data_IF_750729081355
#
_entry.id   IF_750729081355
#
_cell.length_a   1.000
_cell.length_b   1.000
_cell.length_c   1.000
_cell.angle_alpha   90.00
_cell.angle_beta   90.00
_cell.angle_gamma   90.00
#
_symmetry.space_group_name_H-M   'P 1'
#
loop_
_entity.id
_entity.type
_entity.pdbx_description
1 polymer ?
#
# COMPACT_ATOMS: atom_id res chain seq x y z
N UNK A 1 -33.39 27.15 -40.14
CA UNK A 1 -32.76 25.83 -40.20
C UNK A 1 -31.50 25.26 -40.48
N UNK A 2 -30.63 25.98 -41.11
CA UNK A 2 -29.23 24.93 -41.10
C UNK A 2 -28.43 25.56 -39.50
N UNK A 3 -28.58 27.04 -39.30
CA UNK A 3 -27.87 27.28 -38.25
C UNK A 3 -28.66 26.95 -36.48
N UNK A 4 -29.47 26.69 -36.74
CA UNK A 4 -30.01 25.84 -35.45
C UNK A 4 -29.89 24.52 -35.36
N UNK A 5 -30.02 23.40 -36.58
CA UNK A 5 -29.28 22.37 -36.50
C UNK A 5 -27.72 22.42 -36.25
N UNK A 6 -26.83 23.12 -36.70
CA UNK A 6 -25.11 23.39 -36.31
C UNK A 6 -24.81 23.64 -34.66
N UNK A 7 -26.04 23.94 -34.00
CA UNK A 7 -26.05 24.45 -32.23
C UNK A 7 -26.29 23.39 -31.67
N UNK A 8 -27.67 22.35 -32.20
CA UNK A 8 -27.75 21.65 -31.62
C UNK A 8 -26.93 20.41 -31.79
N UNK A 9 -25.66 20.26 -32.99
CA UNK A 9 -24.84 19.34 -33.01
C UNK A 9 -23.79 19.21 -32.25
N UNK A 10 -23.08 20.88 -31.69
CA UNK A 10 -22.30 21.11 -30.98
C UNK A 10 -22.95 20.85 -29.32
N UNK A 11 -23.54 20.78 -29.22
CA UNK A 11 -24.59 21.08 -27.58
C UNK A 11 -24.29 19.30 -27.12
N UNK A 12 -24.51 18.57 -28.38
CA UNK A 12 -24.32 16.55 -28.27
C UNK A 12 -22.87 16.27 -27.89
N UNK A 13 -22.28 17.18 -28.42
CA UNK A 13 -20.42 16.85 -28.48
C UNK A 13 -20.16 17.07 -26.91
N UNK A 14 -20.85 17.76 -26.19
CA UNK A 14 -20.36 17.96 -24.72
C UNK A 14 -20.88 17.21 -23.87
N UNK A 15 -21.48 16.14 -24.08
CA UNK A 15 -22.20 14.90 -23.47
C UNK A 15 -21.59 13.74 -22.79
N UNK A 16 -19.92 13.70 -23.51
CA UNK A 16 -18.96 12.79 -23.90
C UNK A 16 -18.02 12.95 -22.62
N UNK A 17 -18.25 12.59 -21.71
CA UNK A 17 -17.60 11.80 -20.55
C UNK A 17 -17.97 12.28 -19.22
N UNK A 18 -19.08 11.31 -19.05
CA UNK A 18 -19.34 10.91 -17.87
C UNK A 18 -18.36 8.99 -17.69
N UNK A 19 -17.32 9.29 -16.53
CA UNK A 19 -16.71 8.36 -15.87
C UNK A 19 -17.74 7.77 -15.45
N UNK A 20 -17.95 6.42 -15.82
CA UNK A 20 -18.86 5.47 -15.06
C UNK A 20 -17.87 4.45 -14.90
N UNK A 21 -17.04 4.96 -13.65
CA UNK A 21 -16.71 3.47 -13.04
C UNK A 21 -16.08 3.99 -11.90
N UNK A 22 -17.25 3.92 -10.20
CA UNK A 22 -16.46 3.66 -9.58
C UNK A 22 -16.35 1.79 -9.64
N UNK A 23 -15.47 1.21 -9.46
CA UNK A 23 -15.22 0.14 -9.66
C UNK A 23 -15.19 -0.17 -8.03
N UNK A 24 -15.79 -0.43 -6.78
CA UNK A 24 -16.49 -0.60 -5.29
C UNK A 24 -15.50 -2.00 -5.32
N UNK A 25 -14.07 -1.84 -5.39
CA UNK A 25 -13.42 -2.58 -4.89
C UNK A 25 -13.56 -2.24 -3.69
N UNK A 26 -13.70 -3.68 -2.32
CA UNK A 26 -13.38 -3.13 -1.40
C UNK A 26 -11.72 -2.88 -0.62
N UNK A 27 -12.04 -1.05 -0.80
CA UNK A 27 -10.87 -0.31 -0.42
C UNK A 27 -9.73 -0.87 0.37
N UNK A 28 -10.42 -1.70 1.42
CA UNK A 28 -9.36 -2.13 2.51
C UNK A 28 -9.52 -3.86 2.78
N UNK A 29 -8.01 -4.46 2.11
CA UNK A 29 -8.49 -5.86 2.31
C UNK A 29 -8.99 -5.85 4.07
N UNK A 30 -9.70 -7.25 3.75
CA UNK A 30 -10.27 -7.71 4.87
C UNK A 30 -8.97 -8.50 5.76
N UNK A 31 -7.85 -8.56 6.78
CA UNK A 31 -7.48 -9.64 7.15
C UNK A 31 -7.67 -10.47 7.72
N UNK A 32 -8.92 -9.90 8.28
CA UNK A 32 -9.60 -11.25 9.61
C UNK A 32 -10.13 -12.38 9.13
N UNK A 33 -10.28 -12.44 8.00
CA UNK A 33 -10.71 -13.72 6.58
C UNK A 33 -9.25 -14.17 6.04
N UNK A 34 -8.31 -13.93 6.38
CA UNK A 34 -7.09 -14.82 6.31
C UNK A 34 -6.45 -15.13 7.87
N UNK A 35 -6.89 -15.29 8.46
CA UNK A 35 -5.92 -15.24 10.11
C UNK A 35 -5.88 -16.90 10.27
N UNK A 36 -4.83 -16.87 10.49
CA UNK A 36 -4.09 -18.19 10.68
C UNK A 36 -3.70 -18.19 12.05
N UNK A 37 -3.52 -19.81 12.50
CA UNK A 37 -2.72 -20.15 13.85
C UNK A 37 -1.66 -20.88 14.19
N UNK A 38 -0.62 -19.86 13.74
CA UNK A 38 0.82 -20.49 13.36
C UNK A 38 1.48 -21.54 14.44
N UNK A 39 0.26 -21.74 15.26
CA UNK A 39 1.04 -23.55 16.13
C UNK A 39 0.47 -24.43 15.47
N UNK A 40 -0.28 -24.59 14.54
CA UNK A 40 -0.77 -26.12 13.62
C UNK A 40 0.53 -25.78 12.61
N UNK A 41 1.22 -24.81 11.90
CA UNK A 41 2.28 -25.06 11.29
C UNK A 41 3.95 -25.45 11.85
N UNK A 42 4.10 -26.58 10.95
CA UNK A 42 5.09 -26.99 11.28
C UNK A 42 7.03 -26.35 11.30
N UNK A 43 7.93 -26.25 11.48
CA UNK A 43 9.38 -25.59 10.92
C UNK A 43 9.45 -24.11 10.25
N UNK A 44 8.91 -23.65 10.70
CA UNK A 44 8.80 -22.08 10.47
C UNK A 44 9.98 -21.85 10.61
N UNK A 45 10.52 -20.62 10.12
CA UNK A 45 11.48 -19.83 9.81
C UNK A 45 11.12 -18.40 10.63
N UNK A 46 11.44 -17.71 11.24
CA UNK A 46 10.97 -16.10 10.90
C UNK A 46 11.77 -15.24 10.34
N UNK A 47 11.55 -13.80 10.36
CA UNK A 47 12.50 -12.79 9.94
C UNK A 47 11.34 -11.67 10.12
N UNK A 48 12.63 -10.31 10.14
CA UNK A 48 12.04 -8.83 10.34
C UNK A 48 12.09 -7.75 9.31
N UNK A 49 11.25 -7.61 8.85
CA UNK A 49 11.71 -6.46 7.51
C UNK A 49 11.51 -5.45 7.99
N UNK A 50 12.20 -3.85 7.98
CA UNK A 50 11.75 -2.49 7.92
C UNK A 50 11.19 -2.05 6.40
N UNK A 51 10.69 -1.25 6.72
CA UNK A 51 10.30 -0.83 4.82
C UNK A 51 10.05 0.88 5.36
N UNK A 52 10.76 1.77 4.86
CA UNK A 52 10.52 3.14 4.93
C UNK A 52 9.58 3.62 3.86
N UNK A 53 8.25 4.43 4.20
CA UNK A 53 7.59 5.12 4.44
C UNK A 53 7.20 6.49 4.00
N UNK A 54 6.72 7.27 3.43
CA UNK A 54 6.61 8.78 3.48
C UNK A 54 5.40 9.12 3.16
N UNK A 55 4.61 9.37 4.27
CA UNK A 55 3.13 10.43 3.70
C UNK A 55 3.42 11.34 3.59
N UNK A 56 4.73 12.12 3.47
CA UNK A 56 4.65 13.61 3.27
C UNK A 56 6.20 13.67 2.88
N UNK A 57 6.66 14.51 2.19
CA UNK A 57 8.00 14.97 1.10
C UNK A 57 8.42 16.59 1.61
N UNK A 58 9.84 16.27 2.26
CA UNK A 58 9.60 18.42 1.71
C UNK A 58 10.01 18.57 -0.37
N UNK A 59 9.20 19.97 0.47
CA UNK A 59 9.05 20.49 -1.22
C UNK A 59 9.91 21.99 -1.00
N UNK A 60 10.29 22.38 -2.03
CA UNK A 60 11.20 23.62 -1.67
C UNK A 60 12.04 23.81 -1.06
N UNK A 61 11.31 24.08 0.23
CA UNK A 61 11.88 24.42 1.29
C UNK A 61 12.16 23.60 2.80
N UNK A 62 12.33 23.80 3.78
CA UNK A 62 12.13 22.61 5.01
C UNK A 62 10.40 23.30 5.64
N UNK A 63 10.19 23.87 5.49
CA UNK A 63 8.99 25.02 5.94
C UNK A 63 7.35 24.22 4.82
N UNK A 64 8.05 23.94 3.86
CA UNK A 64 6.87 23.17 2.76
C UNK A 64 6.86 21.64 2.36
N UNK A 65 5.96 21.26 2.59
CA UNK A 65 5.75 19.52 2.30
C UNK A 65 4.83 19.26 1.62
N UNK A 66 4.97 18.05 0.64
CA UNK A 66 3.79 17.47 -0.43
C UNK A 66 3.35 16.20 0.22
N UNK A 67 2.09 16.20 0.39
CA UNK A 67 1.10 14.65 1.22
C UNK A 67 1.85 13.66 -0.24
N UNK A 68 1.18 12.16 0.30
CA UNK A 68 1.50 11.04 -0.61
C UNK A 68 0.32 10.23 -0.14
N UNK A 69 -0.12 9.34 -1.00
CA UNK A 69 -0.44 8.38 -0.89
C UNK A 69 0.34 6.95 -0.53
N UNK A 70 0.63 6.35 0.60
CA UNK A 70 1.23 5.28 0.70
C UNK A 70 0.58 3.80 -0.17
N UNK A 71 1.45 3.52 -0.99
CA UNK A 71 0.66 1.79 -0.65
C UNK A 71 1.73 0.94 -0.37
N UNK A 72 1.60 0.43 0.72
CA UNK A 72 3.44 -0.94 1.41
C UNK A 72 2.29 -2.14 0.63
N UNK A 73 3.34 -2.29 -0.15
CA UNK A 73 2.69 -4.22 -0.97
C UNK A 73 3.40 -5.13 -0.35
N UNK A 74 2.75 -6.35 0.25
CA UNK A 74 3.61 -7.24 0.75
C UNK A 74 3.37 -8.58 -0.18
N UNK A 75 4.16 -8.85 -1.03
CA UNK A 75 4.25 -9.91 -1.69
C UNK A 75 4.57 -11.16 -1.56
N UNK A 76 3.75 -12.74 -1.70
CA UNK A 76 4.42 -13.66 -1.49
C UNK A 76 5.05 -14.17 -2.93
N UNK A 77 6.37 -14.19 -2.88
CA UNK A 77 7.28 -14.39 -4.63
C UNK A 77 7.29 -16.32 -4.87
N UNK A 78 7.19 -16.64 -3.67
CA UNK A 78 6.80 -18.43 -4.06
C UNK A 78 6.24 -18.97 -4.68
N UNK A 79 6.15 -20.07 -5.29
CA UNK A 79 5.35 -20.49 -6.44
C UNK A 79 4.39 -21.56 -6.22
N UNK A 80 4.52 -22.47 -4.88
CA UNK A 80 4.25 -23.27 -4.19
C UNK A 80 3.86 -22.85 -2.67
N UNK A 81 4.38 -22.31 -2.71
CA UNK A 81 4.16 -22.02 -0.95
C UNK A 81 4.15 -20.84 -0.04
N UNK A 82 2.92 -21.07 0.60
CA UNK A 82 2.61 -20.00 1.65
C UNK A 82 3.41 -19.36 3.20
N UNK A 83 3.49 -17.71 2.75
CA UNK A 83 4.11 -17.13 3.71
C UNK A 83 3.30 -16.56 4.55
N UNK A 84 3.99 -16.28 5.70
CA UNK A 84 2.72 -15.74 7.10
C UNK A 84 3.69 -14.29 7.14
N UNK A 85 2.27 -13.58 8.14
CA UNK A 85 2.79 -12.55 8.61
C UNK A 85 1.71 -12.25 9.43
N UNK A 86 2.42 -11.81 10.85
CA UNK A 86 2.39 -12.16 12.33
C UNK A 86 1.99 -10.62 12.63
N UNK A 87 2.90 -9.90 12.26
CA UNK A 87 2.82 -8.45 12.50
C UNK A 87 2.73 -7.15 11.10
N UNK A 88 2.43 -6.14 11.39
CA UNK A 88 2.85 -5.38 10.56
C UNK A 88 2.29 -3.84 11.30
N UNK A 89 3.18 -3.12 11.51
CA UNK A 89 3.25 -1.95 12.22
C UNK A 89 3.64 -0.38 11.63
N UNK A 90 2.69 0.43 11.93
CA UNK A 90 3.20 1.72 11.28
C UNK A 90 3.83 2.18 12.20
N UNK A 91 4.84 3.58 11.98
CA UNK A 91 5.54 4.13 13.28
C UNK A 91 5.74 5.25 12.51
N UNK A 92 6.14 6.35 13.18
CA UNK A 92 6.38 7.84 12.52
C UNK A 92 7.83 8.00 12.62
N UNK A 93 7.53 9.65 12.04
CA UNK A 93 9.50 9.94 11.94
C UNK A 93 10.38 9.51 13.51
N UNK A 94 9.09 9.41 14.41
CA UNK A 94 10.14 9.95 15.71
C UNK A 94 9.94 8.55 16.41
N UNK A 95 10.21 7.45 15.68
CA UNK A 95 10.23 5.60 16.12
C UNK A 95 8.81 5.38 16.95
N UNK A 96 7.94 6.31 16.97
CA UNK A 96 6.59 5.86 17.90
C UNK A 96 5.31 5.35 17.14
N UNK A 97 4.87 4.38 17.48
CA UNK A 97 3.45 3.42 16.80
C UNK A 97 2.81 4.20 16.73
N UNK A 98 2.09 4.45 15.50
CA UNK A 98 0.51 4.82 14.68
C UNK A 98 -0.15 3.63 15.07
N UNK A 99 -0.07 2.62 14.17
CA UNK A 99 -0.97 1.73 13.92
C UNK A 99 -0.74 0.48 13.37
N UNK A 100 -1.20 -0.59 14.57
CA UNK A 100 -1.14 -2.00 13.83
C UNK A 100 -2.14 -2.14 13.32
N UNK A 101 -1.90 -2.74 12.12
CA UNK A 101 -2.77 -3.27 11.10
C UNK A 101 -3.33 -5.01 11.14
N UNK A 102 -2.77 -5.91 11.88
CA UNK A 102 -3.18 -7.34 12.42
C UNK A 102 -3.51 -7.35 13.92
N UNK A 103 -4.44 -7.95 13.93
CA UNK A 103 -5.09 -8.92 15.24
C UNK A 103 -4.25 -10.01 15.36
N UNK A 104 -3.81 -11.08 14.38
CA UNK A 104 -3.49 -12.12 14.65
C UNK A 104 -2.75 -12.16 13.13
N UNK A 105 -2.17 -13.42 13.45
CA UNK A 105 -0.87 -13.51 11.94
C UNK A 105 -2.08 -14.18 11.09
N UNK A 106 -1.56 -13.95 9.79
CA UNK A 106 -2.39 -14.10 8.20
C UNK A 106 -1.44 -14.70 7.35
N UNK A 107 -2.00 -15.58 6.35
CA UNK A 107 -1.72 -16.34 5.22
C UNK A 107 -1.34 -15.31 4.13
N UNK A 108 -0.80 -15.44 3.13
CA UNK A 108 -0.46 -14.93 1.66
C UNK A 108 -0.16 -15.68 0.85
N UNK A 109 -1.01 -16.78 -0.10
CA UNK A 109 -1.08 -17.30 -0.97
C UNK A 109 0.17 -17.33 -2.37
N UNK A 110 0.79 -18.95 -2.85
CA UNK A 110 1.98 -18.22 -3.80
C UNK A 110 1.45 -17.33 -4.55
N UNK A 111 2.29 -16.60 -5.16
CA UNK A 111 2.29 -15.37 -5.80
C UNK A 111 1.32 -14.43 -5.68
N UNK A 112 0.90 -14.27 -4.87
CA UNK A 112 -0.39 -13.22 -4.11
C UNK A 112 0.26 -12.24 -3.08
N UNK A 113 -0.15 -10.89 -3.75
CA UNK A 113 -0.13 -9.64 -2.69
C UNK A 113 -0.85 -9.53 -2.19
N UNK A 114 -0.85 -8.43 -0.86
CA UNK A 114 -1.58 -7.96 0.22
C UNK A 114 -1.05 -6.31 0.01
N UNK A 115 -1.71 -5.70 0.29
CA UNK A 115 -1.49 -4.25 0.63
C UNK A 115 -2.27 -3.51 1.47
N UNK A 116 -1.38 -2.58 2.51
CA UNK A 116 -2.05 -1.49 3.16
C UNK A 116 -2.09 0.03 2.40
N UNK A 117 -2.89 0.48 2.50
CA UNK A 117 -2.69 1.94 2.21
C UNK A 117 -3.14 2.56 3.19
N UNK A 118 -1.94 4.00 3.00
CA UNK A 118 -2.23 5.28 4.10
C UNK A 118 -2.93 6.11 2.89
N UNK A 119 -4.26 6.70 3.49
CA UNK A 119 -4.11 7.79 2.47
C UNK A 119 -3.99 9.63 2.66
N UNK A 120 -3.62 10.01 1.19
CA UNK A 120 -3.11 11.49 1.23
C UNK A 120 -3.44 12.24 2.68
N UNK A 121 -4.12 12.28 3.10
CA UNK A 121 -4.98 13.12 4.14
C UNK A 121 -3.88 12.34 5.39
N UNK A 122 -3.83 11.09 5.79
CA UNK A 122 -3.27 11.10 6.99
C UNK A 122 -1.81 11.57 6.77
N UNK A 123 -1.36 12.34 7.83
CA UNK A 123 -0.05 12.62 8.10
C UNK A 123 0.45 12.52 8.93
N UNK A 124 0.14 11.58 9.75
CA UNK A 124 1.01 11.20 11.28
C UNK A 124 1.83 10.77 11.09
N UNK A 125 2.09 9.69 9.63
CA UNK A 125 3.71 9.21 9.43
C UNK A 125 4.78 10.36 9.62
N UNK A 126 4.59 11.56 8.76
CA UNK A 126 5.64 12.74 8.62
C UNK A 126 6.29 12.10 7.13
N UNK A 127 7.45 12.75 7.24
CA UNK A 127 8.85 12.94 6.54
C UNK A 127 9.29 11.58 6.29
N UNK A 128 9.34 10.93 7.54
CA UNK A 128 10.21 9.31 7.50
C UNK A 128 9.55 8.52 8.42
N UNK A 129 8.31 8.05 7.77
CA UNK A 129 7.54 7.01 8.44
C UNK A 129 8.20 5.38 7.84
N UNK A 130 7.73 4.32 8.81
CA UNK A 130 7.96 3.39 8.51
C UNK A 130 7.13 2.33 9.05
N UNK A 131 7.20 0.68 8.34
CA UNK A 131 6.73 -0.34 8.55
C UNK A 131 7.85 -1.58 8.86
N UNK A 132 7.30 -2.04 10.32
CA UNK A 132 7.98 -3.59 10.86
C UNK A 132 6.83 -4.32 10.54
N UNK A 133 7.39 -4.93 9.35
CA UNK A 133 6.81 -6.58 9.38
C UNK A 133 7.28 -7.35 10.04
N UNK A 134 6.70 -8.73 11.05
CA UNK A 134 7.23 -9.77 11.03
C UNK A 134 6.63 -10.95 10.47
N UNK A 135 7.51 -11.88 9.99
CA UNK A 135 6.75 -12.82 9.12
C UNK A 135 7.91 -13.77 9.22
N UNK A 136 6.82 -15.39 8.57
CA UNK A 136 7.24 -16.63 8.86
C UNK A 136 6.90 -17.32 7.08
N UNK A 137 7.80 -18.39 7.34
CA UNK A 137 8.27 -19.03 6.20
C UNK A 137 8.47 -20.77 6.08
N UNK A 138 8.08 -21.36 5.36
CA UNK A 138 8.61 -22.99 5.62
C UNK A 138 9.90 -22.41 5.08
N UNK A 139 11.17 -23.15 5.74
CA UNK A 139 12.59 -23.67 5.73
C UNK A 139 12.70 -23.76 3.73
N UNK A 140 13.52 -23.54 2.77
CA UNK A 140 13.79 -22.87 1.62
C UNK A 140 12.05 -22.44 0.77
N UNK A 141 11.65 -21.47 1.07
CA UNK A 141 10.97 -20.88 0.85
C UNK A 141 11.32 -19.79 0.76
N UNK A 142 11.41 -18.55 -0.70
CA UNK A 142 11.26 -17.23 -0.34
C UNK A 142 10.93 -16.67 0.12
N UNK A 143 11.83 -15.43 0.80
CA UNK A 143 11.19 -14.52 2.04
C UNK A 143 10.36 -13.64 0.99
N UNK A 144 9.14 -12.77 2.09
CA UNK A 144 8.20 -12.06 2.08
C UNK A 144 9.63 -11.26 1.13
N UNK A 145 8.46 -10.41 -0.08
CA UNK A 145 9.09 -9.12 -1.07
C UNK A 145 8.29 -7.98 -0.33
N UNK A 146 8.98 -6.92 0.29
CA UNK A 146 7.82 -5.81 0.81
C UNK A 146 8.63 -4.40 -0.08
N UNK A 147 7.56 -3.29 -0.60
CA UNK A 147 7.71 -2.66 -1.51
C UNK A 147 6.90 -1.19 -0.66
N UNK A 148 7.24 -0.29 -0.86
CA UNK A 148 6.50 0.99 -0.75
C UNK A 148 6.70 1.39 -1.70
N UNK A 149 5.61 2.39 -2.39
CA UNK A 149 5.03 2.87 -3.58
C UNK A 149 3.86 4.21 -2.64
N UNK A 150 4.61 5.09 -3.05
CA UNK A 150 4.50 6.54 -2.67
C UNK A 150 3.81 7.88 -4.17
N UNK A 151 2.95 7.54 -3.90
CA UNK A 151 2.16 9.01 -5.35
C UNK A 151 1.57 10.40 -4.55
N UNK A 152 1.61 11.26 -5.47
CA UNK A 152 0.60 12.35 -5.14
C UNK A 152 0.54 12.61 -6.84
N UNK A 153 -0.36 13.61 -6.81
CA UNK A 153 -0.59 14.87 -8.01
C UNK A 153 -0.93 16.12 -7.33
N UNK A 154 0.03 17.34 -7.66
CA UNK A 154 -0.08 18.00 -7.88
C UNK A 154 -0.11 19.27 -8.89
N UNK A 155 -1.55 19.68 -8.79
CA UNK A 155 -1.93 20.64 -10.25
C UNK A 155 -1.88 19.79 -11.45
N UNK A 156 -1.49 19.79 -12.49
CA UNK A 156 -0.90 18.88 -13.29
C UNK A 156 0.03 17.80 -13.39
N UNK A 157 0.59 17.64 -12.23
CA UNK A 157 2.07 17.24 -12.63
C UNK A 157 1.98 16.19 -10.65
N UNK A 158 2.35 14.52 -11.60
CA UNK A 158 2.26 13.26 -11.32
C UNK A 158 3.74 13.45 -10.03
N UNK A 159 4.14 12.89 -9.09
CA UNK A 159 4.77 12.27 -8.90
C UNK A 159 4.80 10.97 -7.93
N UNK A 160 5.77 10.11 -8.09
CA UNK A 160 5.93 8.96 -8.12
C UNK A 160 7.36 8.11 -7.68
N UNK A 161 7.45 7.55 -5.91
CA UNK A 161 8.64 7.00 -6.39
C UNK A 161 8.71 5.54 -5.41
N UNK A 162 9.36 4.55 -5.01
CA UNK A 162 9.51 3.47 -4.53
C UNK A 162 10.56 3.50 -3.97
N UNK A 163 10.02 2.44 -2.78
CA UNK A 163 10.86 2.05 -1.39
C UNK A 163 11.13 0.29 -1.78
N UNK A 164 12.07 0.06 -0.55
CA UNK A 164 12.05 -1.90 -0.76
C UNK A 164 12.26 -1.67 0.73
N UNK A 165 11.64 -2.81 1.23
CA UNK A 165 11.95 -3.64 2.58
C UNK A 165 13.38 -4.26 2.49
N UNK A 166 14.59 -4.11 3.57
CA UNK A 166 15.25 -4.77 4.56
C UNK A 166 15.07 -5.02 5.36
N UNK A 167 15.74 -6.44 5.23
CA UNK A 167 15.56 -7.88 6.28
C UNK A 167 16.53 -7.08 7.89
N UNK A 168 16.20 -7.06 8.86
CA UNK A 168 16.37 -6.44 10.10
C UNK A 168 17.23 -7.41 11.14
N UNK A 169 16.33 -8.75 10.92
CA UNK A 169 16.45 -9.83 11.94
C UNK A 169 16.05 -11.24 11.12
#
# INVERSE_FOLDING_TARGET
MKRIISILLLFFLMISCQENGTNNLPLTENFKTRSVDLGTVDSLESGKTYLSVYSRIYSFTEQKTHNLTVTASIRNTSLSDTVYISKAEYYNSHGKPIQSYLDSPIYIAPLETIEIVIDEVDQKGGTGANFIFEWEKKPDTSEPLFEGVMISTYGTQGLSFTTQGIRIE
#
